data_IF_928775078364
#
_entry.id   IF_928775078364
#
_cell.length_a   1.000
_cell.length_b   1.000
_cell.length_c   1.000
_cell.angle_alpha   90.00
_cell.angle_beta   90.00
_cell.angle_gamma   90.00
#
_symmetry.space_group_name_H-M   'P 1'
#
loop_
_entity.id
_entity.type
_entity.pdbx_description
1 polymer ?
#
# COMPACT_ATOMS: atom_id res chain seq x y z
N UNK A 1 -6.45 -27.57 12.70
CA UNK A 1 -5.24 -27.09 11.88
C UNK A 1 -5.86 -25.68 11.28
N UNK A 2 -5.22 -24.67 12.26
CA UNK A 2 -5.52 -23.20 11.86
C UNK A 2 -5.41 -22.75 10.31
N UNK A 3 -6.07 -22.35 9.04
CA UNK A 3 -5.56 -21.62 8.34
C UNK A 3 -5.33 -20.79 8.25
N UNK A 4 -3.75 -19.92 8.57
CA UNK A 4 -3.26 -18.63 8.68
C UNK A 4 -4.04 -18.05 7.42
N UNK A 5 -4.90 -17.66 7.43
CA UNK A 5 -5.37 -16.93 6.18
C UNK A 5 -4.46 -15.48 5.93
N UNK A 6 -4.13 -16.31 4.68
CA UNK A 6 -3.27 -15.14 3.80
C UNK A 6 -3.40 -13.91 4.01
N UNK A 7 -3.09 -12.94 4.94
CA UNK A 7 -3.56 -11.88 5.14
C UNK A 7 -2.80 -10.44 5.30
N UNK A 8 -3.16 -9.42 4.05
CA UNK A 8 -2.09 -8.63 3.95
C UNK A 8 -3.25 -7.90 5.69
N UNK A 9 -2.22 -6.99 6.51
CA UNK A 9 -2.41 -5.98 7.41
C UNK A 9 -2.63 -4.84 7.42
N UNK A 10 -2.74 -3.61 7.06
CA UNK A 10 -3.45 -2.59 7.32
C UNK A 10 -3.89 -1.65 8.68
N UNK A 11 -2.72 -1.33 9.08
CA UNK A 11 -2.93 -0.52 10.41
C UNK A 11 -3.01 0.93 10.10
N UNK A 12 -3.56 1.49 11.27
CA UNK A 12 -3.30 3.33 11.74
C UNK A 12 -2.02 3.64 12.68
N UNK A 13 -1.43 4.08 12.27
CA UNK A 13 0.04 4.49 13.52
C UNK A 13 -0.91 5.56 14.06
N UNK A 14 -0.58 6.88 12.97
CA UNK A 14 -1.38 8.17 13.50
C UNK A 14 -1.86 8.94 12.26
N UNK A 15 -2.90 9.81 12.06
CA UNK A 15 -3.56 10.85 11.77
C UNK A 15 -3.06 10.50 10.25
N UNK A 16 -1.94 10.32 9.80
CA UNK A 16 -1.53 10.41 8.15
C UNK A 16 -0.07 9.44 8.03
N UNK A 17 -0.31 8.39 9.06
CA UNK A 17 0.54 7.33 8.93
C UNK A 17 0.01 6.13 8.77
N UNK A 18 0.12 5.16 8.09
CA UNK A 18 -0.69 3.99 7.87
C UNK A 18 0.63 2.55 7.71
N UNK A 19 0.58 1.48 8.63
CA UNK A 19 1.56 0.74 8.23
C UNK A 19 0.71 -0.77 7.46
N UNK A 20 1.29 -1.17 6.48
CA UNK A 20 0.91 -2.37 5.51
C UNK A 20 1.80 -3.41 5.87
N UNK A 21 1.50 -4.79 6.34
CA UNK A 21 2.26 -5.87 6.98
C UNK A 21 1.69 -6.89 5.97
N UNK A 22 2.30 -7.57 5.33
CA UNK A 22 2.35 -8.99 4.55
C UNK A 22 2.94 -9.87 4.43
N UNK A 23 2.12 -11.26 4.07
CA UNK A 23 3.01 -12.65 4.08
C UNK A 23 3.12 -13.24 3.05
N UNK A 24 3.75 -13.29 2.06
CA UNK A 24 3.52 -14.51 0.61
C UNK A 24 4.11 -15.57 0.70
N UNK A 25 3.03 -16.33 0.72
CA UNK A 25 3.52 -18.15 0.57
C UNK A 25 3.89 -18.12 -0.71
N UNK A 26 5.18 -19.05 -1.24
CA UNK A 26 5.61 -19.67 -1.95
C UNK A 26 4.53 -20.06 -3.11
N UNK A 27 3.36 -20.82 -2.62
CA UNK A 27 1.98 -20.85 -3.52
C UNK A 27 1.87 -19.77 -4.38
N UNK A 28 1.71 -18.49 -4.10
CA UNK A 28 1.12 -17.72 -4.79
C UNK A 28 2.49 -17.42 -5.63
N UNK A 29 3.58 -17.07 -5.59
CA UNK A 29 4.78 -17.15 -6.42
C UNK A 29 4.67 -18.17 -7.62
N UNK A 30 4.77 -19.23 -6.95
CA UNK A 30 4.58 -20.30 -8.02
C UNK A 30 2.88 -20.19 -8.67
N UNK A 31 1.97 -19.83 -8.38
CA UNK A 31 0.54 -19.73 -9.38
C UNK A 31 0.60 -18.83 -9.53
N UNK A 32 1.47 -17.33 -10.16
CA UNK A 32 1.38 -16.26 -10.73
C UNK A 32 2.41 -16.78 -11.93
N UNK A 33 3.40 -17.37 -11.42
CA UNK A 33 4.27 -18.30 -12.57
C UNK A 33 3.88 -18.96 -13.69
N UNK A 34 2.46 -19.40 -13.12
CA UNK A 34 2.09 -20.63 -13.66
C UNK A 34 1.00 -19.99 -14.13
N UNK A 35 0.47 -18.43 -14.05
CA UNK A 35 -0.32 -17.53 -14.71
C UNK A 35 0.18 -17.28 -15.79
N UNK A 36 0.82 -16.41 -16.18
CA UNK A 36 2.36 -15.29 -16.60
C UNK A 36 3.20 -15.68 -17.19
N UNK A 37 3.56 -16.63 -16.45
CA UNK A 37 5.00 -17.13 -16.87
C UNK A 37 6.44 -16.49 -16.11
N UNK A 38 7.38 -16.92 -16.59
CA UNK A 38 8.79 -16.81 -15.76
C UNK A 38 9.18 -15.01 -16.32
N UNK A 39 8.74 -15.14 -17.26
CA UNK A 39 9.38 -13.81 -18.33
C UNK A 39 8.32 -12.43 -17.25
N UNK A 40 6.81 -12.52 -16.91
CA UNK A 40 6.58 -11.77 -16.44
C UNK A 40 7.02 -11.57 -15.29
N UNK A 41 7.64 -12.46 -14.52
CA UNK A 41 8.30 -12.79 -12.96
C UNK A 41 9.21 -11.69 -13.37
N UNK A 42 10.12 -12.09 -14.09
CA UNK A 42 11.30 -11.20 -14.43
C UNK A 42 11.09 -9.89 -14.80
N UNK A 43 9.78 -9.72 -15.21
CA UNK A 43 9.88 -8.46 -16.00
C UNK A 43 9.23 -6.93 -14.87
N UNK A 44 9.06 -7.74 -13.53
CA UNK A 44 7.68 -7.04 -13.16
C UNK A 44 8.63 -6.97 -11.56
N UNK A 45 8.47 -5.71 -10.94
CA UNK A 45 8.50 -5.56 -9.43
C UNK A 45 7.33 -5.65 -8.40
N UNK A 46 7.79 -6.19 -7.24
CA UNK A 46 6.78 -5.98 -6.05
C UNK A 46 6.56 -4.91 -6.03
N UNK A 47 5.43 -4.46 -5.82
CA UNK A 47 4.92 -3.60 -5.56
C UNK A 47 3.37 -3.16 -4.30
N UNK A 48 3.17 -2.04 -3.85
CA UNK A 48 1.99 -1.83 -3.10
C UNK A 48 1.05 -0.85 -3.77
N UNK A 49 -0.20 -1.27 -3.87
CA UNK A 49 -1.33 -0.28 -4.81
C UNK A 49 -1.94 -0.21 -3.38
N UNK A 50 -2.05 1.22 -3.17
CA UNK A 50 -3.01 1.71 -2.33
C UNK A 50 -4.15 2.87 -2.85
N UNK A 51 -5.29 2.20 -2.67
CA UNK A 51 -6.65 2.41 -3.13
C UNK A 51 -7.05 3.49 -2.00
N UNK A 52 -7.89 4.66 -2.58
CA UNK A 52 -8.26 5.91 -1.48
C UNK A 52 -9.41 5.95 -1.76
N UNK A 53 -10.52 5.54 -1.15
CA UNK A 53 -11.90 5.75 -1.66
C UNK A 53 -12.90 5.11 -2.39
N UNK A 54 -12.36 3.90 -2.77
CA UNK A 54 -12.68 2.78 -3.42
C UNK A 54 -14.30 1.97 -2.89
N UNK A 55 -14.47 2.75 -2.01
CA UNK A 55 -16.14 2.14 -1.45
C UNK A 55 -17.08 3.58 -1.36
N UNK A 56 -16.58 4.86 -1.49
CA UNK A 56 -18.28 5.55 -2.04
C UNK A 56 -18.57 5.64 -3.28
N UNK A 57 -19.67 5.38 -3.85
CA UNK A 57 -20.29 5.24 -4.45
C UNK A 57 -20.36 6.96 -5.17
N UNK A 58 -19.54 7.55 -5.15
CA UNK A 58 -19.27 8.79 -5.59
C UNK A 58 -17.98 8.75 -6.61
N UNK A 59 -18.53 9.01 -7.91
CA UNK A 59 -17.86 8.58 -8.82
C UNK A 59 -17.26 9.80 -8.60
N UNK A 60 -15.60 9.90 -9.02
CA UNK A 60 -14.53 10.91 -9.47
C UNK A 60 -13.70 11.24 -8.19
N UNK A 61 -14.42 10.81 -7.26
CA UNK A 61 -12.81 10.97 -5.43
C UNK A 61 -12.13 9.76 -5.50
N UNK A 62 -11.98 8.43 -6.37
CA UNK A 62 -11.23 7.25 -6.22
C UNK A 62 -10.02 7.81 -6.75
N UNK A 63 -8.84 7.65 -5.81
CA UNK A 63 -7.52 7.59 -5.95
C UNK A 63 -6.35 6.27 -6.02
N UNK A 64 -5.77 6.36 -6.87
CA UNK A 64 -4.78 5.01 -6.71
C UNK A 64 -3.54 5.10 -6.77
N UNK A 65 -2.49 4.84 -5.99
CA UNK A 65 -0.99 5.21 -6.27
C UNK A 65 0.04 3.78 -5.81
N UNK A 66 0.67 3.46 -6.94
CA UNK A 66 1.48 2.30 -6.18
C UNK A 66 2.71 2.95 -6.08
N UNK A 67 3.48 2.20 -4.99
CA UNK A 67 4.69 2.43 -4.39
C UNK A 67 5.43 1.03 -4.79
N UNK A 68 6.40 1.06 -5.29
CA UNK A 68 7.81 0.16 -5.61
C UNK A 68 8.37 -0.13 -4.47
N UNK A 69 8.49 -1.66 -4.62
CA UNK A 69 9.46 -2.22 -3.03
C UNK A 69 9.96 -3.46 -3.79
N UNK A 70 10.83 -3.89 -2.62
CA UNK A 70 12.06 -4.80 -2.82
C UNK A 70 11.42 -5.88 -2.89
N UNK A 71 12.07 -7.14 -3.38
CA UNK A 71 11.72 -8.26 -3.39
C UNK A 71 11.94 -8.46 -1.74
N UNK A 72 11.17 -9.23 -1.34
CA UNK A 72 11.64 -9.89 0.23
C UNK A 72 11.56 -9.02 1.15
N UNK A 73 10.26 -7.95 0.79
CA UNK A 73 9.93 -7.02 1.69
C UNK A 73 8.53 -7.35 2.27
N UNK A 74 8.26 -7.34 3.47
CA UNK A 74 7.16 -7.90 4.07
C UNK A 74 6.29 -6.76 5.04
N UNK A 75 6.94 -5.36 4.88
CA UNK A 75 5.99 -4.75 5.62
C UNK A 75 6.34 -2.75 4.62
N UNK A 76 5.17 -2.08 4.47
CA UNK A 76 5.32 -0.77 4.31
C UNK A 76 4.98 0.16 4.91
N UNK A 77 5.50 1.51 5.72
CA UNK A 77 4.98 2.68 6.05
C UNK A 77 4.64 3.75 5.33
N UNK A 78 3.55 4.12 5.06
CA UNK A 78 3.37 5.35 4.00
C UNK A 78 2.32 6.42 4.53
N UNK A 79 2.62 7.35 4.19
CA UNK A 79 2.18 8.92 4.62
C UNK A 79 0.68 9.12 3.56
N UNK A 80 -0.24 9.80 4.13
CA UNK A 80 -0.96 9.65 3.62
C UNK A 80 -1.90 11.51 3.77
N UNK A 81 -1.57 12.33 2.67
CA UNK A 81 -2.39 13.50 3.48
C UNK A 81 -4.15 13.90 3.21
N UNK A 82 -4.35 12.74 2.84
CA UNK A 82 -6.05 12.36 2.42
C UNK A 82 -6.80 12.21 3.91
N UNK A 83 -7.47 12.88 4.23
CA UNK A 83 -8.56 13.05 5.64
C UNK A 83 -9.88 12.39 5.59
N UNK A 84 -10.41 11.74 6.57
CA UNK A 84 -11.48 11.23 6.25
C UNK A 84 -11.91 10.22 4.59
N UNK A 85 -10.22 9.45 4.40
CA UNK A 85 -10.75 8.80 3.38
C UNK A 85 -10.88 7.23 3.77
N UNK A 86 -11.48 6.61 2.90
CA UNK A 86 -11.40 4.89 2.99
C UNK A 86 -10.07 4.34 2.46
N UNK A 87 -9.15 3.74 3.01
CA UNK A 87 -7.97 3.12 2.31
C UNK A 87 -8.08 1.59 1.94
N UNK A 88 -7.67 0.99 1.12
CA UNK A 88 -7.56 -0.41 1.00
C UNK A 88 -5.84 -0.77 0.19
N UNK A 89 -5.16 -1.64 0.95
CA UNK A 89 -3.68 -2.15 -0.21
C UNK A 89 -3.77 -3.17 -0.92
N UNK A 90 -3.14 -3.34 -1.66
CA UNK A 90 -2.83 -4.85 -2.03
C UNK A 90 -1.64 -5.30 -2.60
N UNK A 91 -1.13 -5.92 -2.31
CA UNK A 91 0.05 -6.76 -2.61
C UNK A 91 0.46 -7.09 -3.66
N UNK A 92 1.13 -6.85 -4.82
CA UNK A 92 1.33 -7.70 -6.22
C UNK A 92 2.33 -7.34 -6.71
N UNK A 93 2.30 -7.16 -7.87
CA UNK A 93 3.50 -7.36 -8.86
C UNK A 93 3.16 -6.07 -9.82
N UNK A 94 3.81 -5.20 -10.08
CA UNK A 94 4.05 -3.99 -11.39
C UNK A 94 4.81 -4.14 -12.09
N UNK A 95 3.95 -4.29 -13.73
CA UNK A 95 4.55 -4.66 -14.60
C UNK A 95 4.38 -3.16 -15.65
N UNK A 96 5.74 -2.42 -15.89
CA UNK A 96 5.86 -1.02 -16.01
C UNK A 96 4.52 0.00 -15.52
N UNK A 97 4.43 0.87 -16.00
CA UNK A 97 3.57 1.85 -15.64
C UNK A 97 2.48 1.88 -15.46
N UNK A 98 1.73 0.76 -16.54
CA UNK A 98 -0.14 0.50 -16.48
C UNK A 98 -0.65 -0.40 -16.20
N UNK A 99 0.62 -1.55 -15.77
CA UNK A 99 -0.01 -2.97 -14.96
C UNK A 99 0.45 -3.47 -13.80
N UNK A 100 -0.72 -3.85 -13.32
CA UNK A 100 -0.40 -3.95 -11.89
C UNK A 100 -1.47 -5.47 -11.78
N UNK A 101 -0.59 -6.52 -11.06
CA UNK A 101 -1.23 -7.57 -10.70
C UNK A 101 -1.09 -8.16 -9.34
N UNK A 102 -2.36 -7.90 -8.91
CA UNK A 102 -2.73 -8.12 -7.35
C UNK A 102 -2.24 -9.98 -7.10
N UNK A 103 -1.95 -10.09 -5.60
CA UNK A 103 -1.64 -11.33 -4.94
C UNK A 103 -2.77 -11.38 -3.50
N UNK A 104 -2.70 -10.25 -2.83
CA UNK A 104 -3.55 -10.45 -1.67
C UNK A 104 -3.93 -8.90 -1.37
N UNK A 105 -4.52 -8.59 -0.57
CA UNK A 105 -5.07 -7.22 -0.07
C UNK A 105 -5.79 -7.41 1.10
N UNK A 106 -5.76 -6.19 2.18
CA UNK A 106 -6.03 -5.75 3.03
C UNK A 106 -7.63 -5.17 3.48
N UNK A 107 -7.78 -5.49 4.79
CA UNK A 107 -9.37 -5.25 5.27
C UNK A 107 -9.18 -3.29 4.49
N UNK A 108 -10.07 -2.97 4.76
CA UNK A 108 -10.47 -1.74 4.66
C UNK A 108 -10.33 -0.56 6.03
N UNK A 109 -9.76 0.08 5.65
CA UNK A 109 -9.61 1.21 7.27
C UNK A 109 -9.77 2.70 6.96
N UNK A 110 -11.03 3.15 7.54
CA UNK A 110 -10.98 4.70 7.71
C UNK A 110 -9.91 5.00 8.63
N UNK A 111 -9.20 6.10 8.00
CA UNK A 111 -8.68 7.63 8.31
C UNK A 111 -9.93 8.29 9.44
N UNK A 112 -9.64 7.97 10.69
CA UNK A 112 -10.21 8.83 11.69
C UNK A 112 -9.07 9.76 12.69
N UNK A 113 -10.00 11.63 12.26
CA UNK A 113 -9.57 12.13 12.88
C UNK A 113 -9.77 12.11 14.70
N UNK A 114 -8.32 11.87 14.83
CA UNK A 114 -8.09 12.18 16.42
C UNK A 114 -7.89 13.99 16.78
N UNK A 115 -9.06 14.20 17.50
CA UNK A 115 -9.06 15.43 18.12
C UNK A 115 -8.09 14.68 19.50
N UNK A 116 -6.22 15.16 19.72
CA UNK A 116 -5.26 15.44 20.86
C UNK A 116 -5.07 13.89 20.28
N UNK A 117 -3.79 13.77 19.58
CA UNK A 117 -2.86 12.82 19.79
C UNK A 117 -1.37 13.10 19.76
N UNK A 118 -0.90 12.28 21.06
CA UNK A 118 0.70 13.39 21.38
C UNK A 118 1.58 12.84 20.88
N UNK A 119 2.53 13.76 20.02
CA UNK A 119 3.67 13.83 19.58
C UNK A 119 4.29 12.24 19.59
N UNK A 120 3.78 11.01 18.30
CA UNK A 120 4.53 10.34 18.18
C UNK A 120 6.31 10.39 17.47
N UNK A 121 7.24 9.87 17.71
CA UNK A 121 8.65 10.25 16.68
C UNK A 121 8.18 9.21 15.66
N UNK A 122 9.13 9.87 14.30
CA UNK A 122 8.69 9.13 13.44
C UNK A 122 9.32 7.93 13.14
N UNK A 123 9.61 7.03 12.09
CA UNK A 123 10.54 6.08 11.93
C UNK A 123 11.59 6.62 10.66
N UNK A 124 12.93 5.67 11.51
CA UNK A 124 13.60 6.65 10.64
C UNK A 124 14.44 6.43 8.85
N UNK A 125 13.10 5.61 8.29
CA UNK A 125 13.49 5.12 7.27
C UNK A 125 11.58 5.68 6.53
N UNK A 126 11.86 7.02 6.17
CA UNK A 126 10.78 7.36 5.12
C UNK A 126 11.33 7.46 3.61
N UNK A 127 10.90 6.24 3.05
CA UNK A 127 11.27 6.16 1.86
C UNK A 127 10.15 7.70 1.16
N UNK A 128 11.00 8.65 0.16
CA UNK A 128 10.36 10.05 -0.14
C UNK A 128 9.76 9.20 -1.90
N UNK A 129 8.53 9.50 -1.48
CA UNK A 129 7.59 9.57 -2.58
C UNK A 129 7.73 11.06 -2.87
N UNK A 130 7.43 11.49 -4.41
CA UNK A 130 7.77 12.73 -4.96
C UNK A 130 6.88 13.62 -4.49
N UNK A 131 5.30 13.21 -4.11
CA UNK A 131 4.34 13.86 -3.62
C UNK A 131 4.77 15.15 -2.64
N UNK A 132 5.90 14.95 -1.82
CA UNK A 132 6.09 15.61 -1.29
C UNK A 132 6.77 16.98 -1.42
N UNK A 133 7.25 17.09 -2.71
CA UNK A 133 8.26 17.86 -3.45
C UNK A 133 7.46 19.33 -3.46
N UNK A 134 5.94 18.92 -3.33
CA UNK A 134 4.66 20.53 -3.16
C UNK A 134 4.55 20.88 -1.97
N UNK A 135 4.67 20.80 -0.71
CA UNK A 135 4.29 20.71 0.07
C UNK A 135 5.44 21.94 1.09
N UNK A 136 7.16 21.87 0.46
CA UNK A 136 8.25 23.08 0.80
C UNK A 136 8.40 24.38 -0.12
N UNK A 137 7.36 24.32 -0.85
CA UNK A 137 7.47 25.69 -1.68
C UNK A 137 5.99 26.87 -1.10
N UNK A 138 5.35 25.99 0.29
CA UNK A 138 4.41 27.18 0.79
C UNK A 138 5.06 26.84 2.54
N UNK A 139 6.09 26.71 2.73
CA UNK A 139 6.74 26.98 3.95
C UNK A 139 8.14 27.08 4.04
N UNK A 140 8.16 28.37 3.45
CA UNK A 140 9.17 29.83 3.75
C UNK A 140 8.69 30.66 3.84
#
# INVERSE_FOLDING_TARGET
MSHLRHKMKLKFLLPHILQAEWNIEEIHIKDFIKKFGYWAWEQSIPALKIDINSSSNIMGEEESFILPLEEGDEQCIFFTSYNRKVFWVEYGRKMDNEIFIPFISSDRIKDCHFKECPIMPLPKNLVHSKALMQINQYVL
#
